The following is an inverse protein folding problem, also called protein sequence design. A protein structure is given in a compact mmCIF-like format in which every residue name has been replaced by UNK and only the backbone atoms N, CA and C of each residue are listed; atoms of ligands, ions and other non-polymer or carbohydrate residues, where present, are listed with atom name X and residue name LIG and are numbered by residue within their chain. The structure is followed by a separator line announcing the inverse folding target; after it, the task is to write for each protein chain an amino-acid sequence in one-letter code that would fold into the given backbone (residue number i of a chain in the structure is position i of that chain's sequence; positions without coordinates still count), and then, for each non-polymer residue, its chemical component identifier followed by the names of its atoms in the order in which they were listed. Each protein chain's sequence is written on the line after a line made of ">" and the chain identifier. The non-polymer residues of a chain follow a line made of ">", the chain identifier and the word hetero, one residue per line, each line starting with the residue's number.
data_IF_068592232383
#
_entry.id   IF_068592232383
#
_cell.length_a   1.000
_cell.length_b   1.000
_cell.length_c   1.000
_cell.angle_alpha   90.00
_cell.angle_beta   90.00
_cell.angle_gamma   90.00
#
_symmetry.space_group_name_H-M   'P 1'
#
loop_
_entity.id
_entity.type
_entity.pdbx_description
1 polymer ?
#
# COMPACT_ATOMS: atom_id res chain seq x y z
N UNK A 1 -50.68 7.28 -20.08
CA UNK A 1 -50.92 7.00 -18.71
C UNK A 1 -49.64 6.68 -18.12
N UNK A 2 -49.13 7.43 -16.87
CA UNK A 2 -49.85 7.42 -15.54
C UNK A 2 -49.77 9.06 -15.11
N UNK A 3 -50.82 9.72 -14.84
CA UNK A 3 -50.97 10.59 -13.88
C UNK A 3 -50.33 10.75 -11.89
N UNK A 4 -49.89 11.62 -11.77
CA UNK A 4 -50.26 12.37 -10.49
C UNK A 4 -49.55 11.46 -9.29
N UNK A 5 -48.94 11.94 -8.50
CA UNK A 5 -48.91 13.23 -8.00
C UNK A 5 -47.40 13.12 -6.71
N UNK A 6 -46.86 14.13 -6.19
CA UNK A 6 -46.66 14.94 -5.14
C UNK A 6 -46.26 16.35 -4.78
N UNK A 7 -46.88 17.46 -4.31
CA UNK A 7 -46.56 18.32 -3.87
C UNK A 7 -45.39 18.69 -3.52
N UNK A 8 -44.12 19.49 -4.21
CA UNK A 8 -43.47 19.88 -3.17
C UNK A 8 -43.85 20.74 -2.36
N UNK A 9 -43.94 20.53 -1.04
CA UNK A 9 -43.98 21.19 -0.04
C UNK A 9 -42.79 22.56 0.81
N UNK A 10 -43.22 23.52 0.23
CA UNK A 10 -41.93 24.72 0.68
C UNK A 10 -42.46 25.29 1.69
N UNK A 11 -41.95 24.47 2.56
CA UNK A 11 -41.72 25.50 4.43
C UNK A 11 -40.25 25.29 4.74
N UNK A 12 -40.39 26.73 5.37
CA UNK A 12 -38.95 26.67 6.01
C UNK A 12 -37.86 27.25 5.36
N UNK A 13 -38.20 28.86 4.98
CA UNK A 13 -37.18 30.01 5.01
C UNK A 13 -36.66 30.12 6.46
N UNK A 14 -36.21 29.44 7.55
CA UNK A 14 -35.33 29.82 9.08
C UNK A 14 -34.38 30.26 8.45
N UNK A 15 -33.34 31.81 9.25
CA UNK A 15 -31.67 31.48 8.81
C UNK A 15 -31.35 30.14 9.48
N UNK A 16 -30.47 29.57 9.13
CA UNK A 16 -30.02 28.26 9.56
C UNK A 16 -28.81 29.22 10.50
N UNK A 17 -29.10 28.89 11.78
CA UNK A 17 -27.80 29.68 12.77
C UNK A 17 -26.90 28.40 12.14
N UNK A 18 -25.55 29.19 12.45
CA UNK A 18 -24.39 28.44 11.81
C UNK A 18 -24.32 27.57 13.21
N UNK A 19 -24.45 26.28 12.88
CA UNK A 19 -24.27 25.36 14.05
C UNK A 19 -22.62 24.75 13.78
N UNK A 20 -22.10 25.29 15.37
CA UNK A 20 -20.62 25.13 15.49
C UNK A 20 -20.00 23.79 14.77
N UNK A 21 -19.28 24.15 13.93
CA UNK A 21 -18.84 22.99 12.62
C UNK A 21 -17.84 22.19 13.80
N UNK A 22 -18.61 21.02 14.33
CA UNK A 22 -17.68 19.86 14.75
C UNK A 22 -16.45 19.78 14.33
N UNK A 23 -15.38 20.32 14.85
CA UNK A 23 -14.03 19.99 14.37
C UNK A 23 -13.90 18.14 14.87
N UNK A 24 -14.39 17.54 13.65
CA UNK A 24 -13.32 16.21 13.50
C UNK A 24 -12.38 16.15 13.53
N UNK A 25 -11.52 15.71 14.69
CA UNK A 25 -10.60 14.78 14.68
C UNK A 25 -9.52 14.50 13.88
N UNK A 26 -8.77 15.05 13.36
CA UNK A 26 -7.95 15.24 11.74
C UNK A 26 -7.45 13.76 11.91
N UNK A 27 -7.80 12.82 11.23
CA UNK A 27 -7.31 11.53 11.74
C UNK A 27 -6.34 11.81 11.06
N UNK A 28 -4.54 11.30 11.89
CA UNK A 28 -3.52 11.28 11.39
C UNK A 28 -3.39 10.50 10.13
N UNK A 29 -3.05 10.95 8.93
CA UNK A 29 -2.48 10.33 7.86
C UNK A 29 -1.33 9.69 8.21
N UNK A 30 -1.19 8.36 8.52
CA UNK A 30 -0.19 7.15 8.62
C UNK A 30 0.44 7.35 7.35
N UNK A 31 1.81 7.98 7.41
CA UNK A 31 2.63 8.08 6.07
C UNK A 31 3.20 6.88 5.79
N UNK A 32 3.16 5.87 5.11
CA UNK A 32 3.51 4.07 4.68
C UNK A 32 4.88 5.07 3.75
N UNK A 33 6.27 5.10 4.43
CA UNK A 33 7.40 5.04 3.70
C UNK A 33 7.91 3.92 3.17
N UNK A 34 8.27 3.97 1.73
CA UNK A 34 8.56 2.80 0.92
C UNK A 34 10.43 3.15 1.06
N UNK A 35 10.96 2.00 1.39
CA UNK A 35 12.33 2.19 1.59
C UNK A 35 12.83 1.10 0.70
N UNK A 36 13.79 1.54 -0.50
CA UNK A 36 14.82 0.82 -0.97
C UNK A 36 15.95 0.21 -0.12
N UNK A 37 16.13 -1.38 -0.06
CA UNK A 37 17.68 -2.05 0.90
C UNK A 37 17.82 -2.89 -0.35
N UNK A 38 19.44 -2.67 -0.49
CA UNK A 38 20.23 -3.20 -1.36
C UNK A 38 19.71 -4.53 -0.73
N UNK A 39 19.98 -5.68 -1.41
CA UNK A 39 20.07 -6.79 -0.98
C UNK A 39 21.47 -7.41 -0.70
N UNK A 40 21.67 -7.91 0.49
CA UNK A 40 23.31 -8.17 0.17
C UNK A 40 23.45 -9.34 -0.89
N UNK A 41 24.97 -9.13 -1.65
CA UNK A 41 25.31 -9.97 -2.42
C UNK A 41 25.84 -11.24 -1.40
N UNK A 42 25.34 -12.73 -2.28
CA UNK A 42 25.61 -13.95 -1.34
C UNK A 42 26.85 -14.04 -1.70
N UNK A 43 27.13 -14.91 -0.19
CA UNK A 43 29.13 -14.62 0.14
C UNK A 43 29.76 -15.83 -0.54
N UNK A 44 28.88 -17.10 -1.19
CA UNK A 44 29.80 -17.96 -1.90
C UNK A 44 29.84 -17.94 -3.40
N UNK A 45 30.73 -17.73 -3.34
CA UNK A 45 30.88 -17.64 -5.10
C UNK A 45 31.69 -19.10 -5.61
N UNK A 46 31.54 -19.78 -5.19
CA UNK A 46 32.61 -21.23 -5.99
C UNK A 46 32.09 -22.11 -4.70
N UNK A 47 31.38 -23.34 -5.64
CA UNK A 47 31.59 -25.03 -4.65
C UNK A 47 32.03 -25.30 -5.40
N UNK A 48 33.35 -26.47 -4.88
CA UNK A 48 34.22 -27.24 -5.44
C UNK A 48 33.99 -28.84 -4.52
N UNK A 49 33.39 -29.33 -5.82
CA UNK A 49 32.80 -31.62 -5.30
C UNK A 49 34.15 -31.77 -5.80
N UNK A 50 34.56 -32.74 -5.07
CA UNK A 50 35.66 -33.37 -4.67
C UNK A 50 35.32 -35.00 -4.71
N UNK A 51 36.14 -35.84 -5.83
CA UNK A 51 36.04 -37.28 -6.18
C UNK A 51 37.19 -38.10 -5.39
N UNK A 52 36.49 -39.42 -5.34
CA UNK A 52 37.99 -39.85 -4.85
C UNK A 52 38.98 -40.41 -5.33
N UNK A 53 38.90 -39.83 -6.75
CA UNK A 53 40.20 -40.29 -7.68
C UNK A 53 41.28 -38.34 -7.87
N UNK A 54 41.08 -37.54 -6.47
CA UNK A 54 41.58 -36.51 -6.62
C UNK A 54 41.26 -35.38 -7.60
N UNK A 55 40.33 -35.77 -8.75
CA UNK A 55 39.64 -35.26 -9.01
C UNK A 55 38.79 -34.21 -8.75
N UNK A 56 38.16 -33.19 -9.57
CA UNK A 56 37.08 -32.25 -8.77
C UNK A 56 36.41 -31.37 -9.54
N UNK A 57 35.35 -30.82 -9.54
CA UNK A 57 34.29 -29.97 -10.81
C UNK A 57 34.07 -28.63 -9.59
N UNK A 58 34.23 -27.77 -10.32
CA UNK A 58 33.63 -26.36 -9.68
C UNK A 58 32.89 -25.19 -10.58
N UNK A 59 32.18 -25.32 -9.48
CA UNK A 59 30.70 -24.17 -9.80
C UNK A 59 30.61 -23.12 -9.32
N UNK A 60 31.04 -22.02 -10.56
CA UNK A 60 30.76 -20.48 -10.31
C UNK A 60 29.77 -20.20 -10.40
N UNK A 61 29.38 -19.24 -9.52
CA UNK A 61 28.02 -18.03 -9.73
C UNK A 61 28.46 -17.39 -10.70
N UNK A 62 27.74 -17.95 -12.42
CA UNK A 62 28.03 -16.57 -12.97
C UNK A 62 27.23 -15.47 -13.21
N UNK A 63 27.49 -14.16 -13.11
CA UNK A 63 26.62 -13.17 -12.91
C UNK A 63 28.02 -11.98 -13.39
#
# INVERSE_FOLDING_TARGET
>A
LFANNLSFNNKNNEPHKPESRKEFPIKEIIKQEIKYIEKPARRITEIRIFFDDNTFEIFKSEK
#
